data_IF_796555242719
#
_entry.id   IF_796555242719
#
_cell.length_a   1.000
_cell.length_b   1.000
_cell.length_c   1.000
_cell.angle_alpha   90.00
_cell.angle_beta   90.00
_cell.angle_gamma   90.00
#
_symmetry.space_group_name_H-M   'P 1'
#
loop_
_entity.id
_entity.type
_entity.pdbx_description
1 polymer ?
#
# COMPACT_ATOMS: atom_id res chain seq x y z
N UNK A 1 16.32 -1.77 22.50
CA UNK A 1 16.06 -0.62 22.60
C UNK A 1 16.25 -0.30 21.16
N UNK A 2 17.63 0.25 21.01
CA UNK A 2 18.08 0.56 19.43
C UNK A 2 17.97 -1.12 18.63
N UNK A 3 17.94 -2.10 18.19
CA UNK A 3 17.31 -2.90 17.43
C UNK A 3 15.72 -2.38 16.61
N UNK A 4 14.75 -2.18 18.14
CA UNK A 4 13.42 -2.43 17.97
C UNK A 4 13.46 -0.97 16.78
N UNK A 5 14.22 0.14 17.21
CA UNK A 5 14.20 1.29 16.44
C UNK A 5 14.30 1.24 15.15
N UNK A 6 15.29 0.48 15.01
CA UNK A 6 15.97 -0.09 13.32
C UNK A 6 14.97 -0.27 12.64
N UNK A 7 14.30 -1.88 13.79
CA UNK A 7 13.37 -2.32 12.79
C UNK A 7 12.04 -1.77 12.65
N UNK A 8 11.60 -0.65 13.68
CA UNK A 8 10.30 0.06 12.78
C UNK A 8 10.75 0.97 11.66
N UNK A 9 11.81 1.70 11.97
CA UNK A 9 12.08 2.47 10.77
C UNK A 9 12.24 1.99 9.29
N UNK A 10 12.99 0.95 9.45
CA UNK A 10 12.64 -0.32 8.23
C UNK A 10 11.63 -0.07 7.85
N UNK A 11 10.63 -0.55 8.89
CA UNK A 11 9.27 -1.29 8.33
C UNK A 11 8.41 -0.15 8.38
N UNK A 12 8.64 1.06 8.16
CA UNK A 12 8.17 2.18 8.26
C UNK A 12 7.97 2.72 6.22
N UNK A 13 9.45 2.47 6.46
CA UNK A 13 10.52 2.62 4.81
C UNK A 13 9.92 1.80 4.13
N UNK A 14 9.72 0.25 4.46
CA UNK A 14 9.32 -0.74 3.59
C UNK A 14 7.52 0.01 2.96
N UNK A 15 6.81 -0.30 3.93
CA UNK A 15 5.53 0.41 3.96
C UNK A 15 5.41 1.70 2.74
N UNK A 16 6.14 2.75 3.44
CA UNK A 16 6.24 3.89 2.53
C UNK A 16 6.27 4.09 0.96
N UNK A 17 7.79 2.97 0.74
CA UNK A 17 8.03 2.39 -0.59
C UNK A 17 6.88 1.77 -1.09
N UNK A 18 6.25 0.87 -0.30
CA UNK A 18 4.84 0.41 -0.90
C UNK A 18 3.89 1.59 -1.62
N UNK A 19 3.59 1.94 -0.97
CA UNK A 19 2.68 3.35 -1.16
C UNK A 19 2.94 4.24 -2.64
N UNK A 20 4.56 4.67 -2.25
CA UNK A 20 4.53 5.08 -3.39
C UNK A 20 4.99 4.25 -4.76
N UNK A 21 4.98 3.29 -4.86
CA UNK A 21 5.24 2.34 -5.86
C UNK A 21 3.89 2.17 -6.37
N UNK A 22 2.48 1.76 -5.40
CA UNK A 22 1.31 1.40 -6.14
C UNK A 22 0.96 2.83 -6.17
N UNK A 23 0.94 3.67 -5.90
CA UNK A 23 1.13 5.33 -6.78
C UNK A 23 1.57 5.39 -8.07
N UNK A 24 2.84 5.20 -8.14
CA UNK A 24 3.62 5.17 -9.43
C UNK A 24 2.82 4.01 -10.74
N UNK A 25 2.70 2.37 -10.43
CA UNK A 25 1.32 2.06 -10.96
C UNK A 25 0.19 2.42 -11.61
N UNK A 26 -0.27 2.95 -10.37
CA UNK A 26 -1.85 3.52 -10.90
C UNK A 26 -1.48 4.70 -11.67
N UNK A 27 -0.31 5.48 -11.52
CA UNK A 27 -0.47 6.89 -12.68
C UNK A 27 0.47 5.73 -13.87
N UNK A 28 0.87 4.95 -14.37
CA UNK A 28 1.28 4.15 -15.58
C UNK A 28 -0.15 3.57 -15.86
N UNK A 29 -1.22 3.00 -15.19
CA UNK A 29 -2.38 2.39 -15.43
C UNK A 29 -2.95 4.22 -15.95
N UNK A 30 -3.15 5.47 -15.27
CA UNK A 30 -3.48 6.63 -15.82
C UNK A 30 -3.17 6.85 -17.25
N UNK A 31 -1.90 6.67 -17.40
CA UNK A 31 -1.24 7.38 -18.90
C UNK A 31 -1.54 6.07 -20.18
N UNK A 32 -2.15 5.01 -19.55
CA UNK A 32 -2.54 3.77 -20.49
C UNK A 32 -3.79 3.90 -21.08
N UNK A 33 -4.61 3.99 -19.97
CA UNK A 33 -6.09 3.38 -20.12
C UNK A 33 -6.88 5.13 -19.99
N UNK A 34 -7.23 5.83 -21.17
CA UNK A 34 -8.08 6.89 -21.43
C UNK A 34 -9.72 6.99 -20.77
N UNK A 35 -9.95 5.20 -20.91
CA UNK A 35 -11.40 5.76 -20.22
C UNK A 35 -11.67 5.68 -19.01
N UNK A 36 -10.55 5.66 -17.93
CA UNK A 36 -10.49 4.97 -16.48
C UNK A 36 -9.07 6.00 -15.91
N UNK A 37 -9.06 6.76 -16.74
CA UNK A 37 -8.00 7.99 -16.34
C UNK A 37 -8.83 8.39 -14.74
N UNK A 38 -9.68 8.93 -14.93
CA UNK A 38 -10.23 9.96 -13.57
C UNK A 38 -10.08 8.90 -12.17
N UNK A 39 -10.08 7.62 -12.57
CA UNK A 39 -10.38 6.47 -11.23
C UNK A 39 -8.86 6.11 -10.85
N UNK A 40 -8.08 5.90 -11.96
CA UNK A 40 -6.53 6.08 -11.54
C UNK A 40 -5.90 6.69 -11.12
N UNK A 41 -6.22 8.14 -11.53
CA UNK A 41 -5.64 9.16 -11.35
C UNK A 41 -6.24 9.56 -9.45
N UNK A 42 -7.17 9.26 -9.33
CA UNK A 42 -7.67 8.78 -8.13
C UNK A 42 -6.93 8.31 -6.64
N UNK A 43 -7.11 7.33 -7.21
CA UNK A 43 -6.58 6.01 -6.28
C UNK A 43 -4.85 6.64 -6.37
N UNK A 44 -4.03 6.81 -7.13
CA UNK A 44 -2.98 7.10 -7.03
C UNK A 44 -2.42 8.39 -6.22
N UNK A 45 -3.44 9.19 -6.07
CA UNK A 45 -3.29 10.57 -5.24
C UNK A 45 -3.77 9.53 -3.87
N UNK A 46 -4.16 9.12 -3.76
CA UNK A 46 -4.40 8.12 -2.27
C UNK A 46 -3.50 7.80 -1.86
N UNK A 47 -3.09 6.75 -2.59
CA UNK A 47 -1.78 5.87 -1.97
C UNK A 47 -0.66 7.49 -1.51
N UNK A 48 0.17 8.14 -2.56
CA UNK A 48 0.36 9.60 -2.12
C UNK A 48 -0.04 10.08 -0.53
N UNK A 49 -1.08 10.37 -0.40
CA UNK A 49 -1.83 10.35 0.93
C UNK A 49 -1.33 9.64 2.08
N UNK A 50 -0.89 8.12 1.80
CA UNK A 50 -0.84 6.98 2.23
C UNK A 50 0.36 7.07 2.91
N UNK A 51 1.62 6.97 1.72
CA UNK A 51 3.29 7.64 1.91
C UNK A 51 3.30 8.53 3.19
N UNK A 52 2.40 9.79 2.62
CA UNK A 52 2.57 11.53 3.42
C UNK A 52 2.35 10.78 4.97
N UNK A 53 1.45 9.85 5.45
CA UNK A 53 1.14 9.62 6.46
C UNK A 53 2.17 8.49 7.08
N UNK A 54 2.52 7.67 6.50
CA UNK A 54 3.45 6.80 7.11
C UNK A 54 4.92 7.68 7.84
N UNK A 55 5.29 8.54 6.49
CA UNK A 55 6.44 9.54 6.80
C UNK A 55 6.26 10.53 8.30
N UNK A 56 5.13 11.05 8.15
CA UNK A 56 5.01 11.33 9.67
C UNK A 56 5.18 10.45 10.70
N UNK A 57 4.93 8.83 11.10
CA UNK A 57 4.66 7.91 11.17
C UNK A 57 6.55 7.77 12.34
N UNK A 58 7.82 8.04 11.26
CA UNK A 58 8.73 8.13 11.48
C UNK A 58 9.65 8.60 12.92
N UNK A 59 8.78 10.00 12.89
CA UNK A 59 9.06 11.24 13.89
C UNK A 59 8.45 10.17 14.81
N UNK A 60 7.33 9.55 15.28
CA UNK A 60 6.82 8.65 16.62
C UNK A 60 8.23 7.87 16.95
N UNK A 61 8.87 7.18 16.19
CA UNK A 61 9.75 6.34 16.14
C UNK A 61 10.68 7.20 16.85
N UNK A 62 10.87 8.05 16.48
CA UNK A 62 12.34 8.50 17.67
C UNK A 62 11.74 9.17 18.68
N UNK A 63 10.90 9.57 19.18
CA UNK A 63 10.10 9.89 20.44
C UNK A 63 9.74 8.38 21.05
N UNK A 64 10.15 7.35 20.90
CA UNK A 64 9.73 5.94 21.64
C UNK A 64 8.42 5.77 21.65
N UNK A 65 7.04 6.30 20.83
CA UNK A 65 5.95 5.81 20.95
C UNK A 65 5.65 5.17 19.39
N UNK A 66 6.39 4.26 18.60
CA UNK A 66 6.16 3.35 18.11
C UNK A 66 5.31 1.87 19.09
N UNK A 67 4.15 1.48 18.12
CA UNK A 67 3.66 0.01 18.85
C UNK A 67 4.62 -0.56 19.20
N UNK A 68 4.57 -1.76 19.79
CA UNK A 68 5.85 -2.83 19.71
C UNK A 68 4.82 -4.18 18.79
N UNK A 69 3.31 -4.32 18.69
CA UNK A 69 2.25 -5.06 18.16
C UNK A 69 3.50 -4.85 16.54
N UNK A 70 3.38 -3.67 15.86
CA UNK A 70 3.66 -3.85 14.84
C UNK A 70 4.67 -3.73 14.61
N UNK A 71 5.82 -4.20 15.42
CA UNK A 71 7.12 -4.68 15.44
C UNK A 71 7.39 -6.44 14.95
N UNK A 72 5.69 -6.99 15.01
CA UNK A 72 5.10 -8.52 14.61
C UNK A 72 5.55 -8.46 13.17
N UNK A 73 5.07 -7.61 12.34
CA UNK A 73 5.21 -7.91 10.81
C UNK A 73 6.39 -8.20 10.76
N UNK A 74 6.45 -9.47 9.99
CA UNK A 74 7.46 -9.44 9.38
C UNK A 74 8.17 -8.89 7.60
N UNK A 75 9.36 -8.16 7.92
CA UNK A 75 10.24 -6.95 7.08
C UNK A 75 10.18 -7.80 6.04
N UNK A 76 10.50 -9.20 6.21
CA UNK A 76 11.31 -9.70 4.80
C UNK A 76 9.82 -10.09 3.55
N UNK A 77 8.62 -10.20 4.25
CA UNK A 77 7.38 -10.04 3.60
C UNK A 77 7.31 -8.45 2.89
N UNK A 78 7.51 -7.50 3.68
CA UNK A 78 7.35 -6.16 2.81
C UNK A 78 8.67 -6.05 1.65
N UNK A 79 9.41 -6.21 2.01
CA UNK A 79 10.85 -6.49 1.26
C UNK A 79 10.49 -7.02 -0.62
N UNK A 80 9.74 -8.32 0.13
CA UNK A 80 9.62 -9.16 -1.28
C UNK A 80 8.29 -8.54 -2.35
N UNK A 81 7.53 -8.00 -1.29
CA UNK A 81 6.18 -7.57 -2.43
C UNK A 81 6.41 -5.91 -2.76
N UNK A 82 7.35 -5.09 -2.31
CA UNK A 82 8.09 -3.83 -2.88
C UNK A 82 9.43 -4.54 -4.09
N UNK A 83 9.84 -5.64 -3.73
CA UNK A 83 10.47 -5.95 -4.85
C UNK A 83 9.87 -6.62 -5.84
N UNK A 84 8.84 -7.12 -6.31
CA UNK A 84 8.28 -7.62 -6.79
C UNK A 84 7.47 -6.77 -7.43
N UNK A 85 6.74 -5.73 -6.93
CA UNK A 85 5.82 -4.65 -7.41
C UNK A 85 6.78 -3.72 -8.56
N UNK A 86 8.01 -3.54 -7.78
CA UNK A 86 9.21 -2.53 -8.20
C UNK A 86 9.87 -3.13 -10.15
N UNK A 87 9.56 -4.50 -9.89
CA UNK A 87 10.29 -5.61 -10.68
C UNK A 87 8.71 -5.35 -12.14
N UNK A 88 7.50 -5.34 -11.61
CA UNK A 88 6.41 -5.64 -12.36
C UNK A 88 6.47 -4.58 -13.44
N UNK A 89 6.56 -2.91 -12.34
CA UNK A 89 6.34 -1.98 -12.72
C UNK A 89 7.09 -1.66 -14.30
N UNK A 90 8.77 -1.61 -13.67
CA UNK A 90 9.66 -2.14 -15.12
C UNK A 90 9.27 -2.32 -16.01
N UNK A 91 8.73 -3.84 -16.06
CA UNK A 91 8.51 -4.20 -16.92
C UNK A 91 7.19 -4.09 -17.70
N UNK A 92 6.41 -3.74 -17.27
CA UNK A 92 4.89 -2.63 -17.50
C UNK A 92 5.21 -1.63 -18.27
N UNK A 93 6.28 -0.99 -17.91
CA UNK A 93 7.12 0.53 -18.50
C UNK A 93 7.84 0.08 -20.01
N UNK A 94 8.14 -1.14 -20.07
CA UNK A 94 8.69 -1.47 -21.52
C UNK A 94 7.79 -2.49 -22.04
N UNK A 95 6.49 -2.94 -21.85
CA UNK A 95 5.83 -3.56 -22.18
C UNK A 95 4.80 -3.13 -22.01
N UNK A 96 3.77 -2.25 -22.44
CA UNK A 96 2.48 -2.14 -21.73
C UNK A 96 1.60 -3.19 -21.84
N UNK A 97 1.13 -3.33 -20.45
CA UNK A 97 -0.42 -4.78 -20.09
C UNK A 97 -1.26 -4.34 -20.98
N UNK A 98 -2.39 -5.55 -21.55
CA UNK A 98 -3.41 -5.02 -21.32
C UNK A 98 -4.52 -4.57 -20.15
N UNK A 99 -5.48 -4.50 -20.63
CA UNK A 99 -6.49 -3.30 -19.52
C UNK A 99 -6.71 -4.45 -18.60
N UNK A 100 -7.26 -5.75 -19.37
CA UNK A 100 -7.26 -6.74 -18.07
C UNK A 100 -5.94 -7.26 -17.11
N UNK A 101 -5.03 -7.70 -17.31
CA UNK A 101 -3.97 -7.96 -16.59
C UNK A 101 -3.68 -7.26 -15.76
N UNK A 102 -3.23 -5.74 -16.51
CA UNK A 102 -2.98 -4.59 -15.30
C UNK A 102 -4.15 -4.05 -14.24
N UNK A 103 -5.39 -4.47 -14.52
CA UNK A 103 -6.72 -4.54 -13.20
C UNK A 103 -6.86 -5.81 -12.96
N UNK A 104 -6.33 -6.95 -13.16
CA UNK A 104 -6.33 -7.89 -11.92
C UNK A 104 -5.17 -8.35 -12.04
N UNK A 105 -4.39 -7.36 -11.78
CA UNK A 105 -2.65 -7.02 -11.03
C UNK A 105 -2.92 -6.29 -9.85
N UNK A 106 -3.78 -5.21 -9.75
CA UNK A 106 -3.93 -4.18 -9.16
C UNK A 106 -4.96 -4.72 -7.84
N UNK A 107 -6.11 -5.48 -8.34
CA UNK A 107 -6.78 -6.03 -7.14
C UNK A 107 -5.88 -6.89 -6.50
N UNK A 108 -4.77 -8.03 -7.09
CA UNK A 108 -3.99 -8.61 -6.30
C UNK A 108 -3.46 -7.96 -5.45
N UNK A 109 -2.50 -6.96 -5.80
CA UNK A 109 -1.56 -5.67 -4.95
C UNK A 109 -2.78 -5.24 -3.77
N UNK A 110 -3.61 -4.95 -3.86
CA UNK A 110 -4.49 -4.17 -2.68
C UNK A 110 -5.19 -5.59 -2.31
N UNK A 111 -5.74 -6.58 -2.49
CA UNK A 111 -5.60 -7.93 -1.44
C UNK A 111 -4.42 -8.05 -1.02
N UNK A 112 -3.26 -8.36 -1.57
CA UNK A 112 -2.11 -8.86 -0.52
C UNK A 112 -1.86 -7.67 0.08
N UNK A 113 -2.19 -6.20 0.06
CA UNK A 113 -1.56 -5.07 0.93
C UNK A 113 -2.47 -5.00 2.10
N UNK A 114 -4.10 -5.50 2.11
CA UNK A 114 -4.89 -6.14 2.65
C UNK A 114 -4.14 -7.14 3.87
N UNK A 115 -3.98 -8.21 3.15
CA UNK A 115 -4.21 -9.32 3.91
C UNK A 115 -3.00 -9.51 4.92
N UNK A 116 -1.36 -8.94 3.98
CA UNK A 116 -0.43 -9.04 4.88
C UNK A 116 -0.01 -8.31 5.40
N UNK A 117 -0.37 -7.01 5.96
CA UNK A 117 0.45 -5.52 6.56
C UNK A 117 -0.55 -5.37 7.79
N UNK A 118 -1.68 -5.54 7.77
CA UNK A 118 -2.20 -5.07 9.02
C UNK A 118 -3.34 -6.11 9.45
N UNK A 119 -3.35 -7.90 9.34
CA UNK A 119 -4.39 -8.27 9.95
C UNK A 119 -4.50 -8.44 11.24
N UNK A 120 -2.84 -8.43 11.61
CA UNK A 120 -2.50 -8.06 13.24
C UNK A 120 -3.03 -6.70 14.14
N UNK A 121 -3.14 -5.49 12.67
CA UNK A 121 -3.63 -4.33 13.37
C UNK A 121 -5.15 -4.40 13.54
N UNK A 122 -5.99 -5.25 13.27
CA UNK A 122 -7.25 -5.35 13.44
C UNK A 122 -7.68 -6.10 14.07
N UNK A 123 -6.89 -6.97 15.18
CA UNK A 123 -7.07 -7.53 16.51
C UNK A 123 -7.10 -6.61 17.83
N UNK A 124 -6.18 -5.28 17.57
CA UNK A 124 -5.87 -4.72 18.64
C UNK A 124 -6.99 -3.68 18.51
N UNK A 125 -8.13 -3.92 19.31
CA UNK A 125 -9.33 -2.63 19.71
C UNK A 125 -9.17 -1.83 20.25
N UNK A 126 -7.62 -1.62 21.33
CA UNK A 126 -8.16 -0.66 21.82
C UNK A 126 -6.68 -0.16 21.61
N UNK A 127 -6.39 1.36 21.16
CA UNK A 127 -4.97 2.00 21.11
C UNK A 127 -5.02 3.32 21.87
N UNK A 128 -4.50 3.93 22.56
CA UNK A 128 -4.36 5.12 22.69
C UNK A 128 -2.66 6.02 21.18
N UNK A 129 -2.49 4.73 20.56
CA UNK A 129 -0.91 5.44 19.61
C UNK A 129 -1.83 5.69 18.21
N UNK A 130 -1.16 6.99 18.17
CA UNK A 130 -1.12 7.52 16.51
C UNK A 130 -1.43 6.73 16.04
N UNK A 131 -0.11 6.01 16.08
CA UNK A 131 0.52 5.36 14.64
C UNK A 131 -0.31 4.14 14.51
N UNK A 132 -0.76 3.36 15.59
CA UNK A 132 -1.65 2.31 15.22
C UNK A 132 -3.09 2.75 14.69
N UNK A 133 -3.55 3.85 14.66
CA UNK A 133 -4.54 4.60 13.98
C UNK A 133 -4.36 4.77 12.00
N UNK A 134 -3.40 5.61 12.40
CA UNK A 134 -2.87 5.18 10.94
C UNK A 134 -2.47 3.98 10.08
N UNK A 135 -2.22 3.12 10.81
CA UNK A 135 -2.34 1.56 10.29
C UNK A 135 -3.75 1.06 9.98
N UNK A 136 -4.33 1.43 10.57
CA UNK A 136 -5.60 0.99 10.82
C UNK A 136 -6.93 2.00 9.66
N UNK A 137 -6.57 3.10 9.43
CA UNK A 137 -6.47 3.46 8.18
C UNK A 137 -6.25 3.63 6.97
N UNK A 138 -4.62 2.66 6.83
CA UNK A 138 -4.47 2.32 5.51
C UNK A 138 -5.04 1.00 5.28
N UNK A 139 -5.11 -0.17 6.33
CA UNK A 139 -5.68 -1.18 5.99
C UNK A 139 -7.26 -0.85 5.66
N UNK A 140 -8.23 0.37 6.16
CA UNK A 140 -9.53 0.66 5.66
C UNK A 140 -9.49 1.02 4.10
N UNK A 141 -8.62 1.45 3.73
CA UNK A 141 -8.82 2.69 2.50
C UNK A 141 -7.94 1.43 1.45
N UNK A 142 -7.33 0.67 1.84
CA UNK A 142 -6.41 -0.56 0.97
C UNK A 142 -8.02 -1.81 0.45
N UNK A 143 -8.79 -1.91 1.41
CA UNK A 143 -9.80 -2.51 1.42
C UNK A 143 -11.04 -2.02 0.34
N UNK A 144 -10.91 0.11 0.88
CA UNK A 144 -12.00 0.45 -0.16
C UNK A 144 -11.44 0.66 -1.73
N UNK A 145 -10.13 0.81 -2.00
CA UNK A 145 -9.58 0.02 -3.57
C UNK A 145 -9.95 -1.10 -3.75
N UNK A 146 -9.46 -2.10 -3.00
CA UNK A 146 -9.92 -3.10 -3.72
C UNK A 146 -11.52 -3.98 -4.09
N UNK A 147 -12.44 -2.78 -3.50
CA UNK A 147 -13.63 -3.20 -3.86
C UNK A 147 -13.85 -2.04 -5.07
N UNK A 148 -13.62 -1.14 -4.55
CA UNK A 148 -13.54 0.14 -5.88
C UNK A 148 -12.77 -0.46 -7.08
N UNK A 149 -11.75 -1.31 -7.37
CA UNK A 149 -11.16 -1.66 -8.76
C UNK A 149 -11.80 -3.07 -8.81
N UNK A 150 -12.33 -3.76 -7.98
CA UNK A 150 -13.76 -5.04 -8.36
C UNK A 150 -14.65 -4.46 -9.23
N UNK A 151 -14.91 -3.44 -8.49
CA UNK A 151 -16.69 -2.85 -9.29
C UNK A 151 -15.87 -1.84 -10.63
N UNK A 152 -15.48 -1.50 -11.15
CA UNK A 152 -14.70 -1.26 -12.01
C UNK A 152 -14.53 -2.13 -13.32
N UNK A 153 -13.82 -3.29 -12.31
CA UNK A 153 -13.43 -4.47 -13.85
C UNK A 153 -15.00 -5.32 -13.67
N UNK A 154 -15.90 -5.20 -12.60
CA UNK A 154 -17.41 -5.54 -13.26
C UNK A 154 -18.06 -4.70 -13.91
N UNK A 155 -18.16 -3.86 -13.73
CA UNK A 155 -19.05 -2.63 -15.15
C UNK A 155 -18.17 -2.46 -16.10
N UNK A 156 -17.13 -2.63 -16.57
CA UNK A 156 -16.28 -3.01 -17.56
C UNK A 156 -16.25 -4.09 -18.40
N UNK A 157 -17.47 -5.17 -17.94
CA UNK A 157 -17.99 -6.28 -18.79
C UNK A 157 -19.52 -5.90 -19.07
N UNK A 158 -19.92 -4.68 -20.01
CA UNK A 158 -20.93 -4.64 -20.86
C UNK A 158 -20.64 -3.79 -22.35
#
# INVERSE_FOLDING_TARGET
MKIKIEKAIQLLRLAEELEWQMSDLYMLYYKLYDEDKAFWWEIANEELKHQSLLEAGEEFVKIGKFPEELLEIEKDTLEEVVGVLGKKIEEYKKKAPSKKEAYEYALKMEDSAFEKHYQYVMVVEKSDSKILDIFKRLNAADKDHYERIKKLIEGSVN
#
